data_IF_125826363475
#
_entry.id   IF_125826363475
#
_cell.length_a   1.000
_cell.length_b   1.000
_cell.length_c   1.000
_cell.angle_alpha   90.00
_cell.angle_beta   90.00
_cell.angle_gamma   90.00
#
_symmetry.space_group_name_H-M   'P 1'
#
loop_
_entity.id
_entity.type
_entity.pdbx_description
1 polymer ?
#
# COMPACT_ATOMS: atom_id res chain seq x y z
N UNK A 1 -31.83 2.12 74.23
CA UNK A 1 -32.32 3.72 74.10
C UNK A 1 -30.76 4.64 73.21
N UNK A 2 -31.54 5.37 72.69
CA UNK A 2 -32.69 5.23 71.93
C UNK A 2 -32.27 5.71 70.57
N UNK A 3 -33.29 5.54 69.22
CA UNK A 3 -35.00 5.97 69.55
C UNK A 3 -34.91 7.47 69.39
N UNK A 4 -35.79 8.21 67.59
CA UNK A 4 -35.83 7.63 66.34
C UNK A 4 -36.36 8.79 65.73
N UNK A 5 -36.34 8.85 64.32
CA UNK A 5 -37.32 8.99 63.11
C UNK A 5 -37.83 10.71 63.13
N UNK A 6 -37.36 10.98 62.01
CA UNK A 6 -37.93 11.39 60.82
C UNK A 6 -38.84 13.11 61.14
N UNK A 7 -39.10 13.62 59.99
CA UNK A 7 -39.85 15.13 59.81
C UNK A 7 -39.79 15.44 58.44
N UNK A 8 -40.95 16.20 57.77
CA UNK A 8 -40.38 17.05 56.53
C UNK A 8 -41.82 17.36 56.26
N UNK A 9 -41.74 18.35 54.97
CA UNK A 9 -42.95 19.00 54.31
C UNK A 9 -43.14 20.71 54.38
N UNK A 10 -43.50 21.09 53.56
CA UNK A 10 -43.58 21.56 52.53
C UNK A 10 -44.09 23.23 51.84
N UNK A 11 -43.83 23.69 50.80
CA UNK A 11 -44.13 24.77 49.97
C UNK A 11 -44.09 26.06 51.06
N UNK A 12 -43.78 27.17 50.24
CA UNK A 12 -44.76 27.60 48.72
C UNK A 12 -44.98 29.40 48.60
N UNK A 13 -45.63 30.19 47.94
CA UNK A 13 -44.76 30.66 46.94
C UNK A 13 -44.51 32.21 46.45
N UNK A 14 -43.97 32.37 45.25
CA UNK A 14 -44.57 33.95 44.45
C UNK A 14 -43.03 34.61 44.80
N UNK A 15 -42.34 35.30 44.02
CA UNK A 15 -42.51 35.28 42.64
C UNK A 15 -42.56 36.50 41.70
N UNK A 16 -41.71 36.61 40.54
CA UNK A 16 -41.39 37.72 39.19
C UNK A 16 -40.68 37.08 38.27
N UNK A 17 -41.16 37.34 37.08
CA UNK A 17 -40.18 37.16 35.62
C UNK A 17 -39.14 37.95 35.24
N UNK A 18 -38.84 38.54 34.43
CA UNK A 18 -38.46 37.56 33.53
C UNK A 18 -36.95 37.99 32.87
N UNK A 19 -36.20 37.64 31.85
CA UNK A 19 -35.07 37.45 30.39
C UNK A 19 -34.73 36.39 30.29
N UNK A 20 -34.31 35.65 29.33
CA UNK A 20 -34.18 34.41 28.65
C UNK A 20 -32.70 35.11 27.79
N UNK A 21 -31.42 34.65 27.72
CA UNK A 21 -30.38 34.08 26.95
C UNK A 21 -30.11 32.43 26.73
N UNK A 22 -29.81 31.96 25.63
CA UNK A 22 -29.77 30.59 25.52
C UNK A 22 -28.54 30.08 26.30
N UNK A 23 -28.17 29.49 27.37
CA UNK A 23 -26.48 29.15 27.71
C UNK A 23 -27.05 27.52 27.48
N UNK A 24 -26.42 26.97 25.99
CA UNK A 24 -26.38 25.90 25.61
C UNK A 24 -25.77 25.02 26.83
N UNK A 25 -26.39 24.01 27.55
CA UNK A 25 -26.12 23.17 28.47
C UNK A 25 -25.42 22.11 27.74
N UNK A 26 -23.81 21.84 27.98
CA UNK A 26 -23.30 20.70 27.33
C UNK A 26 -23.63 19.88 28.28
N UNK A 27 -24.02 18.56 27.94
CA UNK A 27 -24.24 17.01 28.66
C UNK A 27 -22.82 16.54 29.09
N UNK A 28 -23.09 16.04 30.57
CA UNK A 28 -21.68 15.40 30.90
C UNK A 28 -21.79 13.75 30.27
N UNK A 29 -22.01 13.47 29.49
CA UNK A 29 -21.71 12.51 28.56
C UNK A 29 -21.00 11.61 28.72
N UNK A 30 -21.08 10.87 29.92
CA UNK A 30 -20.95 9.03 29.51
C UNK A 30 -19.41 9.12 29.23
N UNK A 31 -18.46 8.47 29.99
CA UNK A 31 -17.50 8.04 29.80
C UNK A 31 -17.03 6.74 29.70
N UNK A 32 -17.89 6.15 28.22
CA UNK A 32 -17.44 4.71 27.58
C UNK A 32 -17.11 4.97 26.70
N UNK A 33 -15.95 5.39 26.45
CA UNK A 33 -15.06 5.00 25.15
C UNK A 33 -14.34 4.00 25.93
N UNK A 34 -14.64 2.31 25.52
CA UNK A 34 -13.85 1.52 25.45
C UNK A 34 -12.98 2.01 24.75
N UNK A 35 -11.48 1.45 25.00
CA UNK A 35 -10.19 1.40 24.22
C UNK A 35 -10.23 0.57 23.35
N UNK A 36 -10.75 0.60 21.97
CA UNK A 36 -10.99 0.13 20.77
C UNK A 36 -9.53 -0.09 20.27
N UNK A 37 -8.85 -1.34 20.50
CA UNK A 37 -7.22 -1.26 20.28
C UNK A 37 -7.04 -0.94 19.11
N UNK A 38 -6.29 -0.04 18.54
CA UNK A 38 -5.70 0.03 17.32
C UNK A 38 -5.76 -1.48 16.24
N UNK A 39 -5.75 -1.92 15.11
CA UNK A 39 -6.01 -3.23 14.45
C UNK A 39 -3.84 -3.10 14.07
N UNK A 40 -3.84 -4.37 14.08
CA UNK A 40 -2.15 -4.75 14.23
C UNK A 40 -2.45 -4.56 12.28
N UNK A 41 -1.11 -4.10 11.67
CA UNK A 41 -1.31 -3.48 10.42
C UNK A 41 -0.22 -4.55 9.55
N UNK A 42 -0.84 -5.54 8.48
CA UNK A 42 0.30 -6.15 7.78
C UNK A 42 0.04 -5.70 6.55
N UNK A 43 1.31 -4.34 6.00
CA UNK A 43 1.14 -4.07 4.71
C UNK A 43 2.12 -4.73 4.23
N UNK A 44 1.63 -5.52 3.31
CA UNK A 44 2.25 -6.16 1.72
C UNK A 44 2.63 -5.26 0.73
N UNK A 45 3.67 -4.94 0.19
CA UNK A 45 4.49 -3.59 -0.79
C UNK A 45 5.33 -4.59 -1.71
N UNK A 46 4.89 -4.02 -2.99
CA UNK A 46 5.36 -4.54 -4.00
C UNK A 46 6.67 -3.30 -4.24
N UNK A 47 7.72 -3.83 -4.89
CA UNK A 47 8.78 -3.20 -5.10
C UNK A 47 8.78 -2.43 -6.86
N UNK A 48 8.63 -3.04 -8.03
CA UNK A 48 8.88 -1.98 -9.15
C UNK A 48 7.70 -1.53 -9.29
N UNK A 49 8.13 -0.16 -10.16
CA UNK A 49 7.00 0.60 -10.48
C UNK A 49 6.19 1.60 -8.46
N UNK A 50 6.81 0.12 -7.40
CA UNK A 50 5.95 0.67 -6.47
C UNK A 50 6.47 1.60 -5.35
N UNK A 51 7.92 0.77 -4.61
CA UNK A 51 8.42 1.61 -4.47
C UNK A 51 10.38 1.70 -4.75
N UNK A 52 10.44 1.08 -6.11
CA UNK A 52 11.36 1.24 -6.87
C UNK A 52 11.20 1.98 -7.97
N UNK A 53 12.07 3.17 -8.61
CA UNK A 53 12.36 3.33 -9.84
C UNK A 53 13.10 2.83 -10.59
N UNK A 54 13.04 1.64 -10.64
CA UNK A 54 14.15 0.80 -12.01
C UNK A 54 13.05 -0.63 -11.51
N UNK A 55 13.50 -1.36 -13.20
CA UNK A 55 13.46 -2.91 -12.90
C UNK A 55 14.46 -3.88 -13.19
N UNK A 56 14.89 -4.56 -12.63
CA UNK A 56 16.32 -5.15 -12.95
C UNK A 56 15.79 -6.72 -13.93
N UNK A 57 14.60 -6.83 -13.78
CA UNK A 57 14.18 -7.95 -14.30
C UNK A 57 14.36 -7.97 -16.06
N UNK A 58 13.81 -6.82 -16.44
CA UNK A 58 14.04 -5.76 -18.15
C UNK A 58 15.36 -4.81 -18.06
N UNK A 59 15.89 -5.12 -17.01
CA UNK A 59 17.42 -4.10 -17.11
C UNK A 59 16.97 -2.62 -17.31
N UNK A 60 16.04 -1.88 -16.61
CA UNK A 60 15.63 -0.64 -16.62
C UNK A 60 16.03 0.03 -15.55
N UNK A 61 17.24 1.10 -15.98
CA UNK A 61 17.52 1.99 -14.84
C UNK A 61 16.11 3.14 -14.71
N UNK A 62 16.26 4.33 -13.78
CA UNK A 62 15.65 4.94 -13.29
C UNK A 62 14.74 6.07 -14.03
N UNK A 63 15.82 6.43 -15.44
CA UNK A 63 14.94 7.13 -17.04
C UNK A 63 13.99 6.26 -17.37
N UNK A 64 14.41 4.95 -17.85
CA UNK A 64 14.09 4.01 -18.91
C UNK A 64 12.26 3.60 -17.85
N UNK A 65 12.40 3.72 -16.73
CA UNK A 65 11.48 3.32 -15.99
C UNK A 65 10.55 3.65 -15.57
N UNK A 66 10.58 4.92 -15.03
CA UNK A 66 9.78 6.27 -15.21
C UNK A 66 9.28 6.49 -16.48
N UNK A 67 9.86 6.65 -17.71
CA UNK A 67 9.47 6.80 -18.73
C UNK A 67 8.24 5.49 -19.42
N UNK A 68 8.82 4.53 -19.19
CA UNK A 68 7.77 3.43 -19.17
C UNK A 68 6.55 3.47 -18.45
N UNK A 69 6.40 3.72 -17.10
CA UNK A 69 5.43 4.14 -16.44
C UNK A 69 4.49 5.06 -17.10
N UNK A 70 5.22 6.02 -17.73
CA UNK A 70 4.26 7.51 -18.40
C UNK A 70 3.92 6.28 -19.86
N UNK A 71 3.86 5.64 -19.73
CA UNK A 71 2.91 5.20 -21.09
C UNK A 71 2.22 4.07 -20.58
N UNK A 72 1.82 3.92 -19.33
CA UNK A 72 0.42 2.98 -19.20
C UNK A 72 -0.18 4.37 -18.17
N UNK A 73 0.25 5.19 -17.62
CA UNK A 73 -0.73 6.10 -17.04
C UNK A 73 -0.94 7.35 -18.48
N UNK A 74 -0.59 7.41 -19.90
CA UNK A 74 -0.86 8.33 -20.48
C UNK A 74 -1.94 7.81 -21.40
N UNK A 75 -2.59 8.68 -21.63
CA UNK A 75 -3.92 8.27 -22.51
C UNK A 75 -4.65 8.92 -23.98
N UNK A 76 -5.11 8.21 -24.79
CA UNK A 76 -5.74 8.07 -26.28
C UNK A 76 -6.02 7.65 -26.84
N UNK A 77 -7.31 7.69 -27.98
CA UNK A 77 -7.61 6.67 -28.70
C UNK A 77 -6.92 7.03 -30.11
N UNK A 78 -7.47 6.23 -31.38
CA UNK A 78 -7.92 6.38 -32.94
C UNK A 78 -8.60 6.84 -33.04
N UNK A 79 -9.02 7.99 -34.00
CA UNK A 79 -9.74 8.81 -34.68
C UNK A 79 -10.09 7.77 -36.14
N UNK A 80 -11.46 8.51 -36.73
CA UNK A 80 -12.01 7.46 -37.73
C UNK A 80 -10.99 7.66 -38.98
N UNK A 81 -9.74 7.85 -38.87
CA UNK A 81 -8.86 7.95 -39.71
C UNK A 81 -8.01 7.18 -39.46
N UNK A 82 -7.97 6.20 -38.40
CA UNK A 82 -7.08 5.32 -37.26
C UNK A 82 -5.54 5.74 -36.51
N UNK A 83 -5.49 7.20 -36.62
CA UNK A 83 -4.09 8.37 -36.15
C UNK A 83 -4.74 8.52 -35.05
N UNK A 84 -3.86 8.04 -34.00
CA UNK A 84 -3.44 8.28 -32.90
C UNK A 84 -3.78 10.01 -32.47
N UNK A 85 -5.00 10.38 -31.61
CA UNK A 85 -5.08 11.58 -30.72
C UNK A 85 -4.58 11.19 -29.22
N UNK A 86 -4.27 12.58 -28.54
CA UNK A 86 -4.25 12.47 -27.45
C UNK A 86 -5.56 12.68 -26.14
N UNK A 87 -5.76 12.24 -25.31
CA UNK A 87 -7.16 12.51 -24.66
C UNK A 87 -6.83 13.21 -22.95
N UNK A 88 -5.24 13.54 -22.86
CA UNK A 88 -5.03 14.34 -22.09
C UNK A 88 -3.85 14.47 -22.27
N UNK A 89 -3.06 16.08 -21.60
CA UNK A 89 -1.71 16.47 -21.48
C UNK A 89 -1.02 15.93 -19.95
N UNK A 90 -2.11 15.97 -19.09
CA UNK A 90 -1.64 15.42 -17.86
C UNK A 90 -1.76 13.90 -17.67
N UNK A 91 -0.97 12.78 -17.30
CA UNK A 91 -1.24 11.49 -17.03
C UNK A 91 -2.11 11.22 -15.83
N UNK A 92 -3.00 9.90 -15.92
CA UNK A 92 -3.48 9.39 -15.30
C UNK A 92 -3.86 8.27 -14.59
N UNK A 93 -3.81 7.59 -13.83
CA UNK A 93 -3.75 6.11 -12.96
C UNK A 93 -5.18 5.31 -13.80
N UNK A 94 -6.19 6.17 -13.56
CA UNK A 94 -7.24 5.58 -14.73
C UNK A 94 -7.68 6.18 -15.62
N UNK A 95 -8.64 5.38 -17.34
CA UNK A 95 -8.84 6.48 -18.36
C UNK A 95 -9.48 7.66 -17.77
N UNK A 96 -9.44 8.37 -18.86
CA UNK A 96 -10.60 9.52 -18.59
C UNK A 96 -11.96 9.55 -19.27
N UNK A 97 -11.85 8.41 -20.06
CA UNK A 97 -12.83 8.13 -20.38
C UNK A 97 -12.89 6.25 -20.68
N UNK A 98 -14.07 5.65 -21.00
CA UNK A 98 -14.24 4.06 -21.54
C UNK A 98 -13.80 4.21 -23.11
N UNK A 99 -13.74 5.05 -23.76
CA UNK A 99 -13.31 4.52 -25.30
C UNK A 99 -11.33 5.05 -24.84
N UNK A 100 -10.81 4.91 -24.09
CA UNK A 100 -9.54 5.79 -23.45
C UNK A 100 -8.93 4.53 -23.56
N UNK A 101 -7.17 4.38 -24.40
CA UNK A 101 -6.57 3.25 -23.93
C UNK A 101 -4.89 3.89 -23.62
N UNK A 102 -4.57 2.88 -22.57
CA UNK A 102 -2.96 3.74 -22.81
C UNK A 102 -2.29 3.71 -24.03
N UNK A 103 -1.23 4.35 -23.71
CA UNK A 103 -0.02 4.32 -24.68
C UNK A 103 0.51 3.03 -25.07
N UNK A 104 0.47 2.76 -23.90
CA UNK A 104 1.46 1.29 -23.82
C UNK A 104 0.63 -0.09 -24.26
N UNK A 105 -0.53 0.04 -23.69
CA UNK A 105 -1.82 -0.92 -24.23
C UNK A 105 -2.15 -1.26 -25.92
N UNK A 106 -2.12 0.35 -26.76
CA UNK A 106 -1.81 0.52 -28.49
C UNK A 106 -0.45 0.37 -28.93
N UNK A 107 0.78 0.43 -27.99
CA UNK A 107 2.33 0.46 -29.01
C UNK A 107 3.02 -0.45 -28.08
N UNK A 108 3.09 -0.87 -27.15
CA UNK A 108 4.13 -1.19 -25.94
C UNK A 108 4.81 -0.86 -25.57
N UNK A 109 5.73 -1.24 -25.17
CA UNK A 109 7.26 0.23 -24.46
C UNK A 109 7.92 0.49 -25.51
N UNK A 110 7.96 1.97 -25.51
CA UNK A 110 8.66 2.64 -26.31
C UNK A 110 10.14 3.38 -25.79
N UNK A 111 10.99 2.48 -26.09
CA UNK A 111 11.98 3.46 -25.45
C UNK A 111 12.34 4.93 -25.68
N UNK A 112 12.87 6.02 -24.67
CA UNK A 112 12.78 7.61 -25.41
C UNK A 112 11.33 7.81 -25.66
N UNK A 113 9.80 7.38 -24.98
CA UNK A 113 8.91 7.90 -25.24
C UNK A 113 9.07 9.34 -25.08
N UNK A 114 9.24 10.33 -24.61
CA UNK A 114 9.31 11.20 -23.59
C UNK A 114 9.92 12.41 -24.72
N UNK A 115 10.67 11.85 -25.67
CA UNK A 115 11.58 11.60 -27.05
C UNK A 115 10.71 11.60 -28.28
N UNK A 116 10.03 10.69 -28.61
CA UNK A 116 9.22 10.35 -29.62
C UNK A 116 7.74 10.80 -29.86
N UNK A 117 6.98 10.37 -29.18
CA UNK A 117 5.79 10.46 -28.97
C UNK A 117 5.14 10.81 -28.11
N UNK A 118 5.54 10.79 -27.07
CA UNK A 118 4.98 11.20 -25.75
C UNK A 118 5.69 12.76 -25.32
N UNK A 119 6.03 13.26 -26.55
CA UNK A 119 6.91 15.05 -26.45
C UNK A 119 6.23 15.73 -25.11
N UNK A 120 4.78 16.28 -24.93
CA UNK A 120 3.65 16.57 -24.24
C UNK A 120 4.26 16.35 -22.85
N UNK A 121 4.75 14.89 -22.37
CA UNK A 121 4.71 14.74 -21.14
C UNK A 121 6.32 14.41 -20.13
N UNK A 122 7.29 14.76 -21.39
CA UNK A 122 8.69 15.49 -20.85
C UNK A 122 8.82 16.41 -19.73
N UNK A 123 7.87 17.39 -19.52
CA UNK A 123 7.41 17.76 -18.47
C UNK A 123 7.75 17.41 -16.96
N UNK A 124 6.68 16.28 -17.32
CA UNK A 124 5.97 15.62 -16.02
C UNK A 124 7.12 14.69 -15.72
N UNK A 125 8.06 13.84 -16.68
CA UNK A 125 9.51 13.29 -16.59
C UNK A 125 10.71 13.85 -15.95
N UNK A 126 10.66 15.54 -16.74
CA UNK A 126 11.74 16.06 -16.04
C UNK A 126 11.41 16.56 -14.31
N UNK A 127 10.43 16.71 -13.90
CA UNK A 127 10.06 17.31 -12.37
C UNK A 127 10.20 16.25 -11.51
N UNK A 128 9.36 14.91 -12.02
CA UNK A 128 9.61 13.80 -11.19
C UNK A 128 10.92 13.29 -11.24
N UNK A 129 11.88 13.12 -11.94
CA UNK A 129 13.00 13.00 -12.02
C UNK A 129 13.93 13.85 -11.15
N UNK A 130 13.72 15.23 -11.18
CA UNK A 130 14.47 16.50 -10.29
C UNK A 130 13.89 15.65 -8.54
N UNK A 131 12.91 15.65 -8.70
CA UNK A 131 12.20 14.95 -7.19
C UNK A 131 12.87 13.87 -6.63
N UNK A 132 13.26 12.69 -7.47
CA UNK A 132 13.82 11.78 -7.46
C UNK A 132 15.34 11.97 -6.81
N UNK A 133 16.14 12.97 -7.42
CA UNK A 133 17.33 12.79 -7.00
C UNK A 133 18.00 12.33 -5.65
N UNK A 134 19.31 11.98 -5.67
CA UNK A 134 19.97 11.57 -4.34
C UNK A 134 20.42 13.39 -4.24
N UNK A 135 20.57 13.83 -3.06
CA UNK A 135 21.09 15.35 -2.66
C UNK A 135 22.17 15.59 -2.84
N UNK A 136 22.34 16.51 -3.51
CA UNK A 136 23.86 17.04 -4.35
C UNK A 136 24.78 17.13 -2.58
N UNK A 137 25.76 17.05 -3.15
CA UNK A 137 27.12 17.32 -2.25
C UNK A 137 27.52 15.77 -1.64
N UNK A 138 26.14 14.95 -1.27
CA UNK A 138 26.28 13.95 -0.85
C UNK A 138 27.07 12.92 -1.23
N UNK A 139 27.81 11.99 -0.86
CA UNK A 139 28.33 10.73 -1.62
C UNK A 139 27.21 9.22 -1.86
N UNK A 140 26.97 9.03 -2.70
CA UNK A 140 25.99 8.11 -2.96
C UNK A 140 26.22 6.69 -2.13
N UNK A 141 25.77 5.94 -1.79
CA UNK A 141 25.17 4.54 -1.16
C UNK A 141 24.98 3.90 -2.28
N UNK A 142 25.71 2.76 -1.88
CA UNK A 142 25.82 1.85 -2.88
C UNK A 142 24.30 1.15 -3.16
N UNK A 143 23.72 0.94 -1.97
CA UNK A 143 22.70 -0.06 -1.75
C UNK A 143 21.43 0.97 -1.95
N UNK A 144 21.66 2.21 -0.97
CA UNK A 144 20.52 3.19 -1.05
C UNK A 144 19.69 4.18 -2.45
N UNK A 145 21.25 4.28 -3.70
CA UNK A 145 21.25 4.96 -4.34
C UNK A 145 21.64 3.73 -5.37
N UNK A 146 20.96 4.56 -6.93
CA UNK A 146 21.24 3.92 -8.25
C UNK A 146 21.66 5.19 -9.60
N UNK A 147 22.36 4.87 -9.98
CA UNK A 147 22.72 5.86 -11.02
C UNK A 147 21.97 5.64 -12.47
N UNK A 148 21.55 6.63 -12.75
CA UNK A 148 20.62 7.08 -14.18
C UNK A 148 21.16 6.62 -15.30
N UNK A 149 20.38 6.61 -16.41
CA UNK A 149 20.62 6.53 -17.85
C UNK A 149 21.63 7.13 -18.30
N UNK A 150 21.25 8.70 -17.65
CA UNK A 150 21.68 10.17 -18.00
C UNK A 150 22.66 10.33 -17.22
N UNK A 151 23.53 9.49 -16.63
CA UNK A 151 24.49 9.59 -15.50
C UNK A 151 24.17 10.53 -14.15
N UNK A 152 22.76 10.42 -13.79
CA UNK A 152 22.51 11.39 -12.73
C UNK A 152 22.59 10.20 -11.67
N UNK A 153 21.88 10.79 -10.29
CA UNK A 153 22.23 9.57 -9.02
C UNK A 153 20.39 10.01 -8.69
N UNK A 154 20.01 8.96 -8.27
CA UNK A 154 18.34 8.79 -8.01
C UNK A 154 18.75 8.20 -6.11
N UNK A 155 17.65 8.12 -5.50
CA UNK A 155 16.83 7.20 -4.48
C UNK A 155 16.51 5.81 -5.19
N UNK A 156 17.19 5.25 -4.72
CA UNK A 156 16.74 3.68 -5.41
C UNK A 156 15.17 3.11 -4.73
N UNK A 157 14.78 3.59 -3.49
CA UNK A 157 13.90 3.17 -2.66
C UNK A 157 13.27 4.52 -2.15
N UNK A 158 11.98 4.60 -3.15
CA UNK A 158 11.07 6.22 -2.54
C UNK A 158 11.41 6.57 -1.33
N UNK A 159 11.46 8.07 -1.17
CA UNK A 159 11.63 8.08 0.16
C UNK A 159 10.31 8.55 0.76
N UNK A 160 9.08 8.39 0.34
CA UNK A 160 8.17 8.10 1.23
C UNK A 160 7.64 6.89 1.56
N UNK A 161 8.60 5.67 0.99
CA UNK A 161 8.15 4.65 1.74
C UNK A 161 9.17 4.63 3.27
N UNK A 162 10.05 5.66 3.42
CA UNK A 162 10.61 5.74 4.62
C UNK A 162 10.17 6.80 5.58
N UNK A 163 9.45 7.83 4.88
CA UNK A 163 8.17 8.14 5.83
C UNK A 163 7.16 7.48 5.87
N UNK A 164 6.43 6.58 5.49
CA UNK A 164 5.63 5.71 5.87
C UNK A 164 6.14 4.99 7.11
N UNK A 165 7.34 4.74 7.00
CA UNK A 165 8.06 4.11 8.31
C UNK A 165 8.16 4.86 9.74
N UNK A 166 8.02 5.70 9.24
CA UNK A 166 8.51 7.16 10.79
C UNK A 166 6.87 7.41 10.78
N UNK A 167 6.34 7.68 10.15
CA UNK A 167 4.27 8.44 9.83
C UNK A 167 3.80 7.13 11.10
N UNK A 168 3.91 5.92 10.88
CA UNK A 168 2.75 4.43 11.57
C UNK A 168 3.93 4.70 12.60
N UNK A 169 5.08 4.61 12.83
CA UNK A 169 5.58 4.15 14.46
C UNK A 169 5.36 5.47 15.28
N UNK A 170 5.19 6.47 14.98
CA UNK A 170 4.79 8.59 15.20
C UNK A 170 3.44 8.24 15.99
N UNK A 171 2.86 7.61 14.91
CA UNK A 171 1.10 7.42 15.38
C UNK A 171 1.03 6.28 16.20
N UNK A 172 1.91 5.48 16.67
CA UNK A 172 1.68 4.60 17.44
C UNK A 172 1.12 3.18 16.88
N UNK A 173 0.96 2.79 16.12
CA UNK A 173 0.90 1.96 14.97
C UNK A 173 1.50 0.44 15.31
N UNK A 174 1.01 -0.33 15.83
CA UNK A 174 1.55 -1.93 15.55
C UNK A 174 1.43 -2.60 14.14
N UNK A 175 2.89 -2.73 13.71
CA UNK A 175 2.67 -2.94 11.97
C UNK A 175 3.88 -3.54 12.08
N UNK A 176 3.83 -4.34 10.51
CA UNK A 176 4.64 -5.20 9.89
C UNK A 176 4.38 -5.13 8.24
N UNK A 177 6.35 -5.02 7.62
CA UNK A 177 6.34 -4.64 6.32
C UNK A 177 6.21 -6.00 5.67
N UNK A 178 5.75 -6.33 4.39
CA UNK A 178 6.05 -7.47 4.07
C UNK A 178 6.58 -7.26 2.40
N UNK A 179 7.49 -6.56 1.76
CA UNK A 179 7.71 -6.97 0.16
C UNK A 179 7.50 -7.83 -0.06
N UNK A 180 7.05 -7.61 -1.13
CA UNK A 180 6.64 -8.60 -2.07
C UNK A 180 6.93 -8.26 -3.49
N UNK A 181 7.54 -9.95 -3.94
CA UNK A 181 7.98 -9.52 -6.08
C UNK A 181 8.06 -10.47 -6.83
N UNK A 182 7.76 -10.85 -7.81
CA UNK A 182 8.09 -11.76 -8.69
C UNK A 182 9.91 -12.23 -8.97
N UNK A 183 10.63 -10.34 -9.11
CA UNK A 183 11.66 -10.46 -9.59
C UNK A 183 12.80 -10.88 -8.18
N UNK A 184 13.96 -10.48 -8.85
CA UNK A 184 15.30 -10.60 -7.31
C UNK A 184 15.49 -9.84 -6.80
N UNK A 185 15.27 -8.72 -6.38
CA UNK A 185 15.69 -7.17 -5.75
C UNK A 185 15.46 -7.02 -4.22
N UNK A 186 14.88 -8.06 -4.74
CA UNK A 186 14.15 -8.63 -2.52
C UNK A 186 15.38 -8.54 -1.59
N UNK A 187 16.91 -9.60 -1.68
CA UNK A 187 17.74 -9.62 -1.30
C UNK A 187 18.53 -7.65 -1.21
N UNK A 188 18.44 -7.35 -2.23
CA UNK A 188 18.93 -5.70 -2.02
C UNK A 188 18.25 -4.46 -1.16
N UNK A 189 16.59 -5.38 -1.91
CA UNK A 189 15.65 -3.96 -1.02
C UNK A 189 16.03 -4.18 0.72
N UNK A 190 16.15 -5.49 0.94
CA UNK A 190 16.24 -6.08 2.58
C UNK A 190 17.46 -5.27 3.18
N UNK A 191 18.88 -5.36 2.80
CA UNK A 191 19.98 -4.37 2.70
C UNK A 191 19.77 -3.06 2.77
N UNK A 192 19.40 -2.45 1.62
CA UNK A 192 19.60 -1.17 1.50
C UNK A 192 18.01 -0.02 2.56
N UNK A 193 17.00 -1.55 2.95
CA UNK A 193 16.38 -1.03 4.00
C UNK A 193 16.98 -1.06 5.48
N UNK A 194 17.89 -1.97 5.72
CA UNK A 194 19.08 -2.03 6.74
C UNK A 194 19.49 -1.08 7.31
N UNK A 195 20.35 -0.21 6.16
CA UNK A 195 21.24 0.43 6.05
C UNK A 195 20.48 1.87 6.79
N UNK A 196 19.54 1.78 6.37
CA UNK A 196 18.19 2.94 6.43
C UNK A 196 18.04 3.14 7.92
N UNK A 197 17.21 1.80 8.44
CA UNK A 197 17.18 1.70 9.44
C UNK A 197 17.76 0.95 10.36
N UNK A 198 18.80 0.53 10.59
CA UNK A 198 19.87 0.03 11.78
C UNK A 198 20.91 1.05 11.47
N UNK A 199 21.32 1.72 10.58
CA UNK A 199 22.47 2.82 10.37
C UNK A 199 22.65 4.38 10.01
N UNK A 200 21.06 4.65 9.75
CA UNK A 200 21.08 5.65 9.59
C UNK A 200 21.23 6.18 8.09
N UNK A 201 21.79 5.15 7.52
CA UNK A 201 23.15 5.98 6.14
C UNK A 201 21.57 6.48 5.25
N UNK A 202 20.64 6.89 5.43
CA UNK A 202 19.90 7.42 4.25
C UNK A 202 19.68 9.12 4.69
N UNK A 203 20.12 10.23 3.95
CA UNK A 203 20.56 11.14 4.00
C UNK A 203 19.16 12.43 4.38
N UNK A 204 17.98 11.66 3.85
CA UNK A 204 17.05 12.56 3.95
C UNK A 204 16.26 11.79 5.26
N UNK A 205 16.30 10.95 6.13
CA UNK A 205 16.04 10.35 7.14
C UNK A 205 16.99 9.17 8.10
N UNK A 206 17.94 10.33 8.82
CA UNK A 206 19.31 9.65 9.43
C UNK A 206 18.90 8.87 10.85
N UNK A 207 17.42 9.88 11.20
CA UNK A 207 16.27 9.21 12.35
C UNK A 207 15.54 8.02 12.68
N UNK A 208 15.71 7.16 11.34
CA UNK A 208 14.92 5.99 11.36
C UNK A 208 15.65 4.83 12.51
N UNK A 209 17.01 5.03 12.81
CA UNK A 209 17.62 4.10 13.82
C UNK A 209 16.27 4.37 15.59
N UNK A 210 16.29 5.53 15.43
CA UNK A 210 15.06 5.47 16.79
C UNK A 210 14.17 5.18 16.92
N UNK A 211 13.46 4.65 15.24
CA UNK A 211 12.04 3.72 15.42
C UNK A 211 12.71 2.52 16.11
N UNK A 212 13.44 2.26 16.04
CA UNK A 212 13.79 0.59 16.48
C UNK A 212 13.58 -1.01 15.63
N UNK A 213 13.03 -0.42 14.41
CA UNK A 213 12.01 -1.33 13.91
C UNK A 213 13.29 -2.81 13.31
N UNK A 214 12.25 -3.95 13.64
CA UNK A 214 12.90 -4.89 13.53
C UNK A 214 13.20 -5.44 12.14
N UNK A 215 14.02 -6.22 11.70
CA UNK A 215 14.22 -6.49 10.22
C UNK A 215 14.79 -7.83 9.91
N UNK A 216 13.74 -8.64 8.99
CA UNK A 216 14.47 -9.98 8.75
C UNK A 216 14.83 -10.31 7.58
N UNK A 217 16.55 -10.15 7.10
CA UNK A 217 16.93 -10.08 5.96
C UNK A 217 16.87 -11.21 5.61
N UNK A 218 16.14 -12.23 6.13
CA UNK A 218 16.05 -13.79 5.34
C UNK A 218 14.79 -13.84 4.37
N UNK A 219 15.34 -14.01 3.05
CA UNK A 219 14.09 -13.58 1.89
C UNK A 219 13.78 -15.06 2.28
N UNK A 220 11.66 -15.03 2.14
CA UNK A 220 11.05 -15.86 2.11
C UNK A 220 10.70 -16.10 0.73
N UNK A 221 9.51 -17.43 0.32
CA UNK A 221 9.29 -17.87 -0.65
C UNK A 221 7.72 -17.87 -0.63
N UNK A 222 7.03 -17.92 -1.62
CA UNK A 222 5.68 -18.17 -1.47
C UNK A 222 5.91 -19.44 -3.11
N UNK A 223 5.38 -20.29 -3.40
CA UNK A 223 5.46 -20.96 -4.18
C UNK A 223 4.36 -21.53 -4.52
N UNK A 224 3.26 -21.31 -5.47
CA UNK A 224 1.92 -21.67 -5.58
C UNK A 224 1.69 -23.21 -6.45
N UNK A 225 0.94 -23.72 -6.61
CA UNK A 225 0.51 -25.02 -7.31
C UNK A 225 -0.50 -25.48 -7.92
N UNK A 226 -1.25 -26.50 -8.30
CA UNK A 226 -2.63 -26.80 -8.94
C UNK A 226 -3.32 -27.92 -7.28
N UNK A 227 -2.32 -27.77 -6.18
CA UNK A 227 -2.11 -28.70 -5.14
C UNK A 227 -2.51 -27.53 -4.12
N UNK A 228 -1.61 -26.79 -3.66
CA UNK A 228 -1.42 -25.59 -2.47
C UNK A 228 -0.72 -24.36 -2.45
N UNK A 229 -0.62 -23.39 -2.43
CA UNK A 229 0.11 -23.00 -2.26
C UNK A 229 1.06 -23.03 -0.72
N UNK A 230 2.40 -22.99 -1.39
CA UNK A 230 3.56 -23.48 0.16
C UNK A 230 4.17 -21.63 0.19
N UNK A 231 4.11 -21.58 1.49
CA UNK A 231 5.23 -20.61 2.18
C UNK A 231 6.38 -20.69 2.48
N UNK A 232 7.21 -20.21 2.59
CA UNK A 232 8.39 -20.64 3.37
C UNK A 232 9.69 -19.71 3.84
N UNK A 233 10.24 -19.78 4.83
CA UNK A 233 11.69 -18.78 5.43
C UNK A 233 12.29 -19.50 5.99
N UNK A 234 13.84 -19.65 6.09
CA UNK A 234 14.63 -20.17 6.69
C UNK A 234 13.59 -22.22 7.05
N UNK A 235 13.65 -22.30 7.90
CA UNK A 235 13.21 -23.52 8.53
C UNK A 235 11.30 -23.14 8.83
N UNK A 236 10.56 -22.16 8.99
CA UNK A 236 9.84 -21.77 8.77
C UNK A 236 8.72 -22.70 6.96
N UNK A 237 7.68 -23.18 7.65
CA UNK A 237 7.09 -23.49 6.73
C UNK A 237 5.66 -23.77 6.89
N UNK A 238 4.35 -22.81 5.85
CA UNK A 238 3.13 -22.92 5.93
C UNK A 238 2.76 -23.44 5.05
N UNK A 239 1.46 -24.20 4.58
CA UNK A 239 1.01 -24.28 3.48
C UNK A 239 -0.94 -24.41 3.26
N UNK A 240 -1.13 -24.30 2.24
CA UNK A 240 -2.81 -24.21 1.84
C UNK A 240 -3.49 -25.81 1.87
N UNK A 241 -2.28 -26.86 1.99
CA UNK A 241 -3.08 -28.11 1.99
C UNK A 241 -3.70 -28.39 3.26
N UNK A 242 -4.07 -27.88 3.90
CA UNK A 242 -4.82 -28.20 5.40
C UNK A 242 -6.26 -26.72 5.38
N UNK A 243 -6.38 -26.18 4.25
CA UNK A 243 -7.26 -24.88 4.08
C UNK A 243 -6.12 -23.45 4.05
N UNK A 244 -6.90 -22.84 4.06
CA UNK A 244 -5.94 -21.24 3.76
C UNK A 244 -5.96 -20.75 5.23
N UNK A 245 -6.64 -20.89 6.10
CA UNK A 245 -6.36 -20.58 7.66
C UNK A 245 -4.82 -20.58 8.24
N UNK A 246 -3.90 -21.28 7.69
CA UNK A 246 -2.48 -21.65 8.38
C UNK A 246 -1.68 -20.54 7.76
N UNK A 247 -2.29 -20.40 6.56
CA UNK A 247 -1.07 -19.07 5.66
C UNK A 247 -1.73 -17.79 5.88
N UNK A 248 -2.76 -17.22 6.36
CA UNK A 248 -3.28 -16.06 6.54
C UNK A 248 -2.61 -15.61 8.59
N UNK A 249 -2.70 -16.99 9.28
CA UNK A 249 -2.21 -17.16 10.29
C UNK A 249 -0.59 -16.68 10.41
N UNK A 250 -0.31 -17.59 9.64
CA UNK A 250 1.47 -17.11 9.43
C UNK A 250 1.70 -15.94 9.14
N UNK A 251 1.17 -15.07 8.09
CA UNK A 251 1.58 -13.82 7.47
C UNK A 251 0.90 -12.74 8.87
N UNK A 252 -0.13 -12.83 9.42
CA UNK A 252 -0.90 -12.29 10.78
C UNK A 252 0.10 -12.33 11.84
N UNK A 253 1.03 -13.34 11.79
CA UNK A 253 2.27 -13.14 13.02
C UNK A 253 3.52 -12.87 12.73
N UNK A 254 3.31 -12.47 11.32
CA UNK A 254 5.47 -11.52 11.13
C UNK A 254 5.20 -10.18 11.69
N UNK A 255 6.35 -10.35 12.57
CA UNK A 255 6.20 -9.12 13.10
C UNK A 255 8.29 -8.01 12.62
N UNK A 256 7.60 -6.89 12.38
CA UNK A 256 8.92 -6.15 12.17
C UNK A 256 8.35 -5.69 9.93
N UNK A 257 9.77 -5.86 9.23
CA UNK A 257 9.84 -5.84 8.25
C UNK A 257 10.60 -7.03 7.42
N UNK A 258 10.09 -7.19 6.24
CA UNK A 258 11.03 -8.64 5.72
C UNK A 258 10.30 -8.73 4.21
N UNK A 259 10.91 -9.73 3.60
CA UNK A 259 9.85 -10.23 2.42
C UNK A 259 10.09 -11.44 1.65
N UNK A 260 8.63 -11.39 1.23
CA UNK A 260 8.64 -13.20 0.39
C UNK A 260 8.67 -12.97 -1.41
N UNK A 261 9.55 -13.48 -1.96
CA UNK A 261 9.50 -13.70 -3.49
C UNK A 261 8.27 -15.00 -3.88
N UNK A 262 7.46 -14.40 -4.97
CA UNK A 262 6.32 -15.07 -4.97
C UNK A 262 7.16 -15.81 -6.40
N UNK A 263 5.78 -16.63 -7.14
CA UNK A 263 5.62 -17.51 -8.08
C UNK A 263 5.79 -17.28 -9.41
N UNK A 264 7.00 -16.58 -10.00
CA UNK A 264 7.07 -15.96 -11.23
C UNK A 264 6.85 -17.02 -12.16
N UNK A 265 7.18 -17.92 -12.14
CA UNK A 265 6.87 -19.37 -13.25
C UNK A 265 5.30 -19.47 -13.18
N UNK A 266 4.51 -19.86 -12.00
CA UNK A 266 3.08 -19.88 -11.86
C UNK A 266 2.03 -18.67 -12.59
N UNK A 267 2.77 -17.68 -12.23
CA UNK A 267 1.82 -16.53 -12.86
C UNK A 267 1.73 -16.25 -14.38
N UNK A 268 3.10 -16.77 -14.73
CA UNK A 268 2.92 -16.84 -16.57
C UNK A 268 2.29 -17.99 -16.85
N UNK A 269 2.73 -19.21 -16.37
CA UNK A 269 1.42 -20.09 -16.89
C UNK A 269 0.24 -20.20 -16.25
N UNK A 270 -0.26 -19.53 -15.38
CA UNK A 270 -1.70 -19.24 -15.70
C UNK A 270 -1.95 -17.67 -16.35
N UNK A 271 -1.38 -17.51 -17.45
CA UNK A 271 -1.36 -16.42 -18.23
C UNK A 271 -1.47 -15.25 -18.12
N UNK A 272 -0.91 -14.75 -16.67
CA UNK A 272 -0.64 -13.17 -16.51
C UNK A 272 -2.05 -13.27 -15.80
N UNK A 273 -2.63 -13.79 -15.35
CA UNK A 273 -4.20 -13.75 -14.70
C UNK A 273 -3.94 -13.88 -13.42
N UNK A 274 -5.07 -13.04 -12.66
CA UNK A 274 -5.04 -12.63 -11.35
C UNK A 274 -5.09 -14.49 -10.63
N UNK A 275 -5.64 -14.86 -11.25
CA UNK A 275 -5.58 -16.59 -10.32
C UNK A 275 -4.13 -17.17 -10.98
N UNK A 276 -3.19 -16.56 -11.16
CA UNK A 276 -1.74 -16.89 -11.38
C UNK A 276 -1.18 -16.21 -10.39
N UNK A 277 -1.79 -14.83 -9.95
CA UNK A 277 -1.23 -13.71 -8.60
C UNK A 277 -0.31 -14.22 -7.48
N UNK A 278 -0.17 -12.41 -7.14
CA UNK A 278 0.66 -12.93 -5.52
C UNK A 278 -0.33 -13.17 -4.65
N UNK A 279 -0.73 -13.99 -4.17
CA UNK A 279 -1.98 -14.25 -3.17
C UNK A 279 -1.87 -13.52 -2.18
N UNK A 280 -2.74 -13.31 -1.64
CA UNK A 280 -3.19 -12.21 0.17
C UNK A 280 -4.49 -13.21 0.63
N UNK A 281 -4.38 -12.97 1.85
CA UNK A 281 -5.58 -13.61 2.53
C UNK A 281 -6.06 -12.50 3.49
N UNK A 282 -7.52 -12.28 3.46
CA UNK A 282 -7.99 -10.98 4.64
C UNK A 282 -9.45 -11.92 4.65
N UNK A 283 -9.60 -11.31 6.33
CA UNK A 283 -10.38 -11.82 6.81
C UNK A 283 -11.35 -10.93 7.54
N UNK A 284 -12.72 -11.04 7.57
CA UNK A 284 -13.38 -9.32 7.70
C UNK A 284 -13.48 -9.56 8.93
N UNK A 285 -13.79 -10.59 9.50
CA UNK A 285 -14.07 -11.38 11.01
C UNK A 285 -13.04 -10.93 12.11
N UNK A 286 -11.83 -10.73 11.38
CA UNK A 286 -10.39 -10.52 12.19
C UNK A 286 -10.22 -9.07 12.94
N UNK A 287 -10.45 -9.32 14.54
CA UNK A 287 -10.70 -7.34 15.11
C UNK A 287 -9.36 -7.40 15.60
N UNK A 288 -8.32 -7.77 15.51
CA UNK A 288 -7.39 -7.96 15.58
C UNK A 288 -6.00 -7.27 14.52
N UNK A 289 -6.10 -8.01 13.39
CA UNK A 289 -5.32 -7.59 12.19
C UNK A 289 -5.64 -7.10 11.35
N UNK A 290 -5.46 -6.33 10.01
CA UNK A 290 -5.44 -5.98 9.15
C UNK A 290 -4.67 -5.67 8.28
N UNK A 291 -4.94 -6.40 7.09
CA UNK A 291 -3.78 -6.32 5.66
C UNK A 291 -4.02 -5.66 4.74
N UNK A 292 -3.54 -4.71 4.21
CA UNK A 292 -3.11 -4.36 3.22
C UNK A 292 -2.34 -4.37 2.05
N UNK A 293 -2.78 -4.31 0.81
CA UNK A 293 -1.73 -4.58 -0.50
C UNK A 293 -1.65 -3.31 -1.26
N UNK A 294 0.03 -3.10 -1.37
CA UNK A 294 0.38 -1.67 -2.32
C UNK A 294 0.99 -2.48 -3.71
N UNK A 295 0.55 -2.21 -4.79
CA UNK A 295 0.84 -2.72 -5.71
C UNK A 295 0.71 -2.09 -7.31
N UNK A 296 1.72 -1.85 -7.86
CA UNK A 296 1.47 -0.55 -9.28
C UNK A 296 0.64 -1.25 -10.60
N UNK A 297 -0.02 -2.78 -10.27
CA UNK A 297 -0.11 -3.48 -11.16
C UNK A 297 -1.77 -3.89 -10.63
N UNK A 298 -2.03 -4.09 -9.40
CA UNK A 298 -3.67 -3.34 -9.00
C UNK A 298 -4.57 -2.92 -10.09
N UNK A 299 -5.30 -3.64 -10.61
CA UNK A 299 -6.58 -3.08 -11.69
C UNK A 299 -7.80 -3.59 -11.48
N UNK A 300 -8.79 -2.32 -11.21
CA UNK A 300 -10.41 -2.13 -10.55
C UNK A 300 -11.12 -2.88 -11.33
N UNK A 301 -10.57 -3.29 -12.64
CA UNK A 301 -11.84 -4.12 -13.17
C UNK A 301 -11.08 -5.51 -13.51
N UNK A 302 -10.31 -5.57 -12.84
CA UNK A 302 -9.64 -7.41 -12.37
C UNK A 302 -8.75 -7.69 -13.87
N UNK A 303 -8.34 -6.95 -15.16
CA UNK A 303 -8.44 -7.28 -16.02
C UNK A 303 -6.48 -7.19 -15.82
N UNK A 304 -5.73 -7.75 -16.04
CA UNK A 304 -4.78 -7.68 -15.99
C UNK A 304 -3.85 -8.09 -14.46
N UNK A 305 -4.97 -7.35 -13.52
CA UNK A 305 -4.43 -7.20 -11.70
C UNK A 305 -3.78 -8.48 -11.33
N UNK A 306 -2.41 -8.08 -10.66
CA UNK A 306 -1.10 -8.85 -10.33
C UNK A 306 -1.78 -9.56 -8.79
N UNK A 307 -3.02 -9.06 -8.05
CA UNK A 307 -2.91 -9.59 -6.87
C UNK A 307 -4.20 -10.81 -6.88
N UNK A 308 -3.82 -12.06 -6.11
CA UNK A 308 -5.04 -13.62 -5.72
C UNK A 308 -5.93 -12.95 -4.52
N UNK A 309 -6.81 -12.14 -4.60
CA UNK A 309 -7.55 -11.64 -3.14
C UNK A 309 -8.38 -13.08 -2.58
N UNK A 310 -7.87 -13.47 -1.62
CA UNK A 310 -8.98 -14.87 -0.59
C UNK A 310 -9.37 -13.90 0.38
N UNK A 311 -10.94 -13.70 0.22
CA UNK A 311 -11.55 -13.43 1.50
C UNK A 311 -12.42 -14.71 2.09
N UNK A 312 -12.07 -14.85 3.68
CA UNK A 312 -12.61 -16.27 4.61
C UNK A 312 -13.73 -15.44 4.26
N UNK A 313 -15.27 -16.85 4.26
CA UNK A 313 -16.13 -17.41 4.26
C UNK A 313 -17.12 -16.75 6.13
N UNK A 314 -16.31 -17.74 6.66
CA UNK A 314 -16.69 -17.99 8.14
C UNK A 314 -16.11 -17.44 9.00
N UNK A 315 -16.13 -17.24 10.13
CA UNK A 315 -15.37 -16.52 11.34
C UNK A 315 -14.46 -17.59 11.98
N UNK A 316 -13.42 -17.59 11.36
CA UNK A 316 -12.55 -19.46 11.84
C UNK A 316 -12.30 -20.24 11.21
N UNK A 317 -13.11 -20.00 10.07
CA UNK A 317 -13.22 -21.16 8.87
C UNK A 317 -12.32 -21.25 7.88
N UNK A 318 -11.99 -22.36 7.15
CA UNK A 318 -10.78 -22.52 6.12
C UNK A 318 -10.74 -21.81 4.88
N UNK A 319 -11.92 -22.29 4.60
CA UNK A 319 -12.64 -21.77 3.18
C UNK A 319 -12.35 -20.18 2.79
N UNK A 320 -12.09 -19.88 1.66
CA UNK A 320 -11.84 -18.53 1.02
C UNK A 320 -12.92 -18.53 -0.40
N UNK A 321 -13.14 -17.19 -0.29
CA UNK A 321 -13.34 -17.42 -1.97
C UNK A 321 -12.40 -15.93 -2.57
N UNK A 322 -12.39 -15.87 -3.81
CA UNK A 322 -12.03 -15.07 -4.27
C UNK A 322 -12.76 -13.51 -4.78
N UNK A 323 -12.45 -12.34 -4.38
CA UNK A 323 -13.20 -11.50 -4.60
C UNK A 323 -12.45 -11.17 -5.52
N UNK A 324 -13.38 -9.46 -6.35
CA UNK A 324 -13.02 -8.59 -7.28
C UNK A 324 -11.73 -7.59 -6.25
N UNK A 325 -11.11 -6.86 -7.61
CA UNK A 325 -10.58 -5.63 -7.17
C UNK A 325 -11.25 -4.81 -6.74
N UNK A 326 -12.45 -4.31 -7.50
CA UNK A 326 -12.92 -3.12 -7.17
C UNK A 326 -13.67 -3.46 -5.79
N UNK A 327 -14.54 -4.78 -5.03
CA UNK A 327 -15.09 -5.01 -3.34
C UNK A 327 -13.87 -4.63 -2.65
N UNK A 328 -12.49 -4.38 -2.84
CA UNK A 328 -11.65 -4.11 -1.87
C UNK A 328 -10.70 -3.22 -2.08
N UNK A 329 -11.31 -2.60 -3.46
CA UNK A 329 -10.49 -1.36 -3.50
C UNK A 329 -10.37 -0.33 -2.47
N UNK A 330 -8.90 0.30 -2.16
CA UNK A 330 -9.20 0.87 -1.08
C UNK A 330 -9.51 1.04 0.33
N UNK A 331 -9.81 -0.70 0.16
CA UNK A 331 -9.97 -1.21 1.92
C UNK A 331 -8.75 -1.76 2.15
N UNK A 332 -8.53 -2.74 1.26
CA UNK A 332 -7.48 -3.42 1.37
C UNK A 332 -6.47 -3.75 0.18
N UNK A 333 -6.86 -3.46 -0.69
CA UNK A 333 -6.04 -3.52 -1.96
C UNK A 333 -5.70 -2.16 -2.58
N UNK A 334 -4.69 -1.50 -2.76
CA UNK A 334 -4.43 0.04 -3.36
C UNK A 334 -3.19 -0.11 -5.18
N UNK A 335 -3.78 0.70 -5.86
CA UNK A 335 -3.17 0.72 -6.86
C UNK A 335 -2.05 1.92 -6.25
N UNK A 336 -0.75 1.90 -6.59
CA UNK A 336 0.28 2.42 -6.74
C UNK A 336 0.13 3.57 -8.02
N UNK A 337 0.25 5.04 -7.28
CA UNK A 337 0.71 6.13 -7.89
C UNK A 337 1.99 6.38 -8.13
N UNK A 338 2.85 6.31 -8.96
CA UNK A 338 4.15 6.09 -8.96
C UNK A 338 4.61 7.72 -8.77
N UNK A 339 3.86 9.18 -9.78
CA UNK A 339 4.34 9.95 -9.61
C UNK A 339 3.33 11.04 -8.24
N UNK A 340 2.50 10.33 -7.60
CA UNK A 340 2.38 10.83 -5.87
C UNK A 340 3.28 10.51 -5.43
N UNK A 341 3.99 8.81 -5.65
CA UNK A 341 4.63 8.24 -4.53
C UNK A 341 5.90 9.07 -4.54
N UNK A 342 6.27 9.72 -5.67
CA UNK A 342 7.33 10.42 -5.94
C UNK A 342 7.49 11.87 -5.48
N UNK A 343 6.40 12.42 -5.51
CA UNK A 343 6.39 14.59 -5.23
C UNK A 343 5.78 14.22 -3.78
N UNK A 344 4.68 13.16 -3.22
CA UNK A 344 4.34 13.33 -1.97
C UNK A 344 4.67 12.53 -1.01
N UNK A 345 5.50 12.94 -0.12
CA UNK A 345 6.35 12.46 0.92
C UNK A 345 5.31 11.14 1.43
N UNK A 346 4.00 12.08 2.24
CA UNK A 346 3.27 11.07 2.89
C UNK A 346 2.45 10.21 2.51
N UNK A 347 2.47 10.05 0.71
CA UNK A 347 1.46 9.18 -0.14
C UNK A 347 0.98 8.37 0.43
N UNK A 348 2.16 7.17 0.98
CA UNK A 348 1.75 5.63 1.37
C UNK A 348 1.20 5.93 2.50
N UNK A 349 0.94 7.02 3.58
CA UNK A 349 0.36 6.99 4.92
C UNK A 349 -1.00 7.57 3.95
N UNK A 350 -1.21 8.00 3.39
CA UNK A 350 -2.37 8.67 3.34
C UNK A 350 -3.29 7.70 2.14
N UNK A 351 -2.55 6.50 1.76
CA UNK A 351 -3.59 5.60 1.68
C UNK A 351 -3.56 4.54 2.25
N UNK A 352 -2.76 4.22 3.73
CA UNK A 352 -3.00 3.58 4.73
C UNK A 352 -4.15 3.86 5.47
N UNK A 353 -4.26 5.32 5.82
CA UNK A 353 -4.97 5.86 6.59
C UNK A 353 -6.48 5.86 5.66
N UNK A 354 -6.66 5.77 4.44
CA UNK A 354 -8.03 5.76 3.66
C UNK A 354 -8.10 3.97 3.66
N UNK A 355 -7.41 2.90 3.64
CA UNK A 355 -7.92 2.28 3.89
C UNK A 355 -8.42 1.71 5.20
N UNK A 356 -7.67 2.33 6.32
CA UNK A 356 -8.35 2.40 7.63
C UNK A 356 -10.11 2.54 8.15
N UNK A 357 -9.98 4.11 7.47
CA UNK A 357 -11.59 4.58 7.05
C UNK A 357 -12.15 3.50 6.58
N UNK A 358 -12.14 3.10 5.62
CA UNK A 358 -12.69 2.45 4.13
C UNK A 358 -13.30 0.95 5.18
N UNK A 359 -12.32 -0.07 5.71
CA UNK A 359 -11.95 -0.92 6.24
C UNK A 359 -13.18 -0.66 7.46
N UNK A 360 -13.18 0.52 8.31
CA UNK A 360 -13.88 0.12 9.61
C UNK A 360 -15.44 0.61 8.93
N UNK A 361 -16.05 1.31 8.03
CA UNK A 361 -17.19 1.29 7.26
C UNK A 361 -17.56 -0.03 6.98
N UNK A 362 -16.95 -0.34 6.15
CA UNK A 362 -17.29 -1.30 5.73
C UNK A 362 -17.58 -2.72 6.38
N UNK A 363 -16.96 -2.71 7.59
CA UNK A 363 -17.28 -3.42 8.73
C UNK A 363 -18.36 -3.43 9.60
N UNK A 364 -18.64 -1.64 9.71
CA UNK A 364 -19.56 -1.59 9.99
C UNK A 364 -20.78 -1.66 9.99
N UNK A 365 -21.20 -1.60 8.14
CA UNK A 365 -22.36 -1.63 7.38
C UNK A 365 -22.32 -3.14 6.71
N UNK A 366 -21.52 -4.27 7.34
CA UNK A 366 -21.73 -5.63 7.41
C UNK A 366 -21.70 -5.71 5.25
N UNK A 367 -20.42 -5.09 5.05
CA UNK A 367 -20.72 -5.04 3.32
C UNK A 367 -19.40 -6.25 3.27
N UNK A 368 -18.54 -6.76 3.50
CA UNK A 368 -17.34 -7.64 3.43
C UNK A 368 -17.50 -9.17 3.75
#
# INVERSE_FOLDING_TARGET
MAEERNGAENGGVTGTDEDYGPVVSVPAGIGFLNHVRKKRLVIHIDLNNTILVSDAVTGQGTVAALEYFLTSVTWGKKNDHGKWEWLSDAPSLHPPSSDAVSYYSQFGRVPGFTSVAGRRFKGVLDEHLEQLRWPEGIKGDKELSVRGEDGRLYHWILPSFFQLLRDLTQEEWEFSILFRTFGTDLPRVLRAVSRAVNEGAHPLFPDLPELKLSLNLTPGKIRCSKRAIVVSRAEERASSLDGDRGLYQYFSAVHGLGGFQDHFDWWASNSFSLRGGKPVWIDPFDQQVQHIFIDDNIRVNDEDTIVHPKVFLDPGGSDTRTASTFELYDITLVQTDLLRAISDPSYFTQRVHICLENYERNVQHGVM
#
